data_IF_590631828828
#
_entry.id   IF_590631828828
#
_cell.length_a   1.000
_cell.length_b   1.000
_cell.length_c   1.000
_cell.angle_alpha   90.00
_cell.angle_beta   90.00
_cell.angle_gamma   90.00
#
_symmetry.space_group_name_H-M   'P 1'
#
loop_
_entity.id
_entity.type
_entity.pdbx_description
1 polymer ?
#
# COMPACT_ATOMS: atom_id res chain seq x y z
N UNK A 1 -3.90 -0.79 20.31
CA UNK A 1 -2.80 -1.64 19.77
C UNK A 1 -2.39 -1.17 18.37
N UNK A 2 -1.52 -0.26 18.08
CA UNK A 2 -1.16 0.04 16.62
C UNK A 2 0.04 -1.14 15.80
N UNK A 3 -0.14 -1.64 14.57
CA UNK A 3 0.69 -1.95 13.87
C UNK A 3 0.50 -1.41 11.86
N UNK A 4 1.98 -1.27 12.01
CA UNK A 4 2.38 -0.27 10.90
C UNK A 4 2.86 -1.62 10.06
N UNK A 5 2.84 -2.03 8.78
CA UNK A 5 2.86 -3.11 7.95
C UNK A 5 3.81 -2.53 6.46
N UNK A 6 4.50 -2.86 6.11
CA UNK A 6 4.90 -2.60 4.36
C UNK A 6 4.10 -3.39 3.57
N UNK A 7 3.41 -2.80 2.82
CA UNK A 7 2.45 -3.58 1.49
C UNK A 7 3.32 -4.68 0.71
N UNK A 8 4.87 -4.49 1.24
CA UNK A 8 5.43 -5.39 0.14
C UNK A 8 4.84 -6.57 0.82
N UNK A 9 4.61 -6.77 1.81
CA UNK A 9 4.05 -8.23 2.88
C UNK A 9 2.91 -8.50 1.67
N UNK A 10 2.35 -7.84 0.63
CA UNK A 10 1.58 -8.74 -0.40
C UNK A 10 2.42 -9.58 -1.60
N UNK A 11 3.10 -8.61 -2.15
CA UNK A 11 3.75 -9.48 -2.88
C UNK A 11 4.51 -10.06 -2.84
N UNK A 12 5.26 -10.44 -1.32
CA UNK A 12 5.94 -11.42 -0.87
C UNK A 12 5.29 -12.24 -0.26
N UNK A 13 4.03 -12.92 -0.38
CA UNK A 13 3.36 -13.28 -0.01
C UNK A 13 2.78 -13.41 1.92
N UNK A 14 3.95 -12.85 2.55
CA UNK A 14 3.65 -12.74 3.88
C UNK A 14 2.73 -11.79 4.16
N UNK A 15 1.78 -11.68 3.81
CA UNK A 15 0.14 -10.79 4.56
C UNK A 15 -0.39 -11.26 5.03
N UNK A 16 -0.98 -12.23 4.90
CA UNK A 16 -2.09 -13.30 5.02
C UNK A 16 -1.56 -13.99 6.57
N UNK A 17 -0.33 -14.95 6.64
CA UNK A 17 0.16 -14.54 7.86
C UNK A 17 0.29 -13.79 9.03
N UNK A 18 0.88 -12.40 8.49
CA UNK A 18 0.71 -11.17 9.80
C UNK A 18 -0.85 -10.73 9.88
N UNK A 19 -1.72 -11.10 8.80
CA UNK A 19 -2.99 -10.71 9.21
C UNK A 19 -3.71 -11.61 9.98
N UNK A 20 -3.77 -13.16 10.21
CA UNK A 20 -4.46 -13.63 10.55
C UNK A 20 -3.78 -14.16 12.12
N UNK A 21 -2.27 -13.68 12.17
CA UNK A 21 -1.80 -14.05 13.32
C UNK A 21 -1.68 -12.63 14.47
N UNK A 22 -2.97 -11.50 13.90
CA UNK A 22 -2.61 -9.78 14.65
C UNK A 22 -4.50 -10.03 15.15
N UNK A 23 -4.69 -9.98 16.45
CA UNK A 23 -5.47 -9.67 17.13
C UNK A 23 -6.39 -9.04 16.25
N UNK A 24 -8.25 -9.21 16.27
CA UNK A 24 -8.75 -8.53 16.04
C UNK A 24 -9.00 -7.09 16.21
N UNK A 25 -8.79 -7.27 17.39
CA UNK A 25 -8.34 -5.31 18.50
C UNK A 25 -7.28 -4.65 18.06
N UNK A 26 -6.92 -4.94 16.92
CA UNK A 26 -5.79 -4.24 16.44
C UNK A 26 -5.85 -3.58 15.16
N UNK A 27 -5.23 -2.57 15.00
CA UNK A 27 -5.57 -1.32 14.20
C UNK A 27 -3.86 -1.55 13.31
N UNK A 28 -4.67 -2.24 12.38
CA UNK A 28 -3.38 -2.59 11.24
C UNK A 28 -3.58 -1.23 9.90
N UNK A 29 -2.12 -0.74 9.66
CA UNK A 29 -2.19 0.53 8.87
C UNK A 29 -1.61 -0.20 7.78
N UNK A 30 -1.51 -0.11 6.32
CA UNK A 30 -0.46 -0.90 5.22
C UNK A 30 -0.16 0.56 4.41
N UNK A 31 1.14 0.48 4.35
CA UNK A 31 2.16 1.53 3.99
C UNK A 31 3.27 0.72 2.98
N UNK A 32 3.40 2.42 2.12
CA UNK A 32 4.05 2.63 0.77
C UNK A 32 3.52 2.12 -0.42
N UNK A 33 4.41 2.94 -1.71
CA UNK A 33 3.43 2.75 -2.83
C UNK A 33 3.08 1.31 -3.70
N UNK A 34 3.56 0.36 -2.83
CA UNK A 34 2.79 -1.17 -3.35
C UNK A 34 1.05 -1.11 -2.49
N UNK A 35 1.07 -0.15 -1.65
CA UNK A 35 -0.65 -0.37 -0.94
C UNK A 35 -1.38 -0.59 -2.15
N UNK A 36 -2.54 -1.30 -2.25
CA UNK A 36 -3.61 -1.45 -2.96
C UNK A 36 -4.55 -0.50 -2.59
N UNK A 37 -4.62 0.76 -2.63
CA UNK A 37 -6.01 1.71 -2.88
C UNK A 37 -7.22 1.12 -3.18
N UNK A 38 -7.58 -0.06 -2.69
CA UNK A 38 -9.37 -0.42 -2.94
C UNK A 38 -9.86 -1.03 -1.48
N UNK A 39 -11.15 -1.33 -1.56
CA UNK A 39 -11.60 -1.29 -0.79
C UNK A 39 -12.16 -2.54 -0.11
N UNK A 40 -11.43 -3.79 -0.87
CA UNK A 40 -11.55 -5.08 -0.80
C UNK A 40 -10.30 -5.52 0.36
N UNK A 41 -9.69 -4.38 0.53
CA UNK A 41 -8.41 -4.19 1.56
C UNK A 41 -9.20 -4.24 3.21
N UNK A 42 -10.18 -3.41 2.96
CA UNK A 42 -11.24 -3.41 4.40
C UNK A 42 -12.04 -4.35 4.63
N UNK A 43 -11.97 -5.23 3.77
CA UNK A 43 -12.54 -6.97 4.33
C UNK A 43 -11.82 -7.17 5.62
N UNK A 44 -10.60 -7.23 5.36
CA UNK A 44 -10.16 -7.68 6.97
C UNK A 44 -10.09 -6.37 8.08
N UNK A 45 -10.55 -6.89 9.70
CA UNK A 45 -11.50 -6.33 10.26
C UNK A 45 -10.26 -5.15 10.92
N UNK A 46 -9.52 -5.67 10.73
CA UNK A 46 -8.02 -5.32 11.61
C UNK A 46 -7.28 -3.91 10.89
N UNK A 47 -7.56 -3.65 9.39
CA UNK A 47 -7.16 -3.13 8.71
C UNK A 47 -7.74 -1.78 8.55
N UNK A 48 -7.38 -0.31 8.98
CA UNK A 48 -8.18 0.53 9.14
C UNK A 48 -7.63 1.58 8.49
N UNK A 49 -6.25 1.40 8.29
CA UNK A 49 -5.94 2.40 6.98
C UNK A 49 -5.01 2.18 5.70
N UNK A 50 -5.06 2.42 4.57
CA UNK A 50 -4.39 2.41 3.54
C UNK A 50 -3.36 3.94 3.67
N UNK A 51 -2.04 3.79 2.94
CA UNK A 51 -1.47 4.89 3.39
C UNK A 51 -0.53 4.22 1.74
N UNK A 52 -0.87 4.89 0.17
CA UNK A 52 -0.40 4.37 -1.02
C UNK A 52 0.08 5.56 -1.49
N UNK A 53 0.49 5.51 -3.08
CA UNK A 53 1.03 6.18 -3.72
C UNK A 53 0.41 5.93 -5.33
N UNK A 54 -0.37 7.33 -5.77
CA UNK A 54 -1.40 7.56 -7.43
C UNK A 54 -0.01 7.26 -7.90
N UNK A 55 -0.21 7.55 -9.42
CA UNK A 55 0.43 8.57 -10.54
C UNK A 55 -0.37 9.16 -11.39
N UNK A 56 -0.17 10.44 -11.97
CA UNK A 56 -1.18 10.34 -13.23
C UNK A 56 -1.46 9.40 -14.18
N UNK A 57 -2.74 9.38 -14.55
CA UNK A 57 -3.30 8.93 -15.92
C UNK A 57 -2.24 8.74 -16.72
N UNK A 58 -1.57 7.87 -17.48
CA UNK A 58 -0.51 7.87 -18.81
C UNK A 58 1.11 8.96 -18.09
N UNK A 59 0.86 9.05 -17.06
CA UNK A 59 2.38 9.22 -17.13
C UNK A 59 3.47 8.82 -18.02
N UNK A 60 4.32 9.62 -18.91
CA UNK A 60 4.97 8.96 -19.62
C UNK A 60 6.36 8.88 -18.93
N UNK A 61 6.38 9.87 -18.32
CA UNK A 61 7.77 9.54 -17.64
C UNK A 61 7.91 9.00 -16.31
N UNK A 62 7.29 8.12 -15.65
CA UNK A 62 6.91 7.21 -14.66
C UNK A 62 7.25 5.58 -15.56
N UNK A 63 6.62 5.56 -16.43
CA UNK A 63 6.81 4.72 -17.62
C UNK A 63 8.16 4.61 -18.31
N UNK A 64 9.39 5.64 -18.72
CA UNK A 64 10.22 5.66 -19.49
C UNK A 64 10.96 5.12 -18.23
N UNK A 65 10.66 5.83 -16.73
CA UNK A 65 11.99 5.40 -15.41
C UNK A 65 11.86 3.99 -15.96
N UNK A 66 10.94 3.22 -15.22
CA UNK A 66 10.54 1.50 -15.39
C UNK A 66 11.06 0.94 -16.26
N UNK A 67 10.86 1.39 -17.84
CA UNK A 67 11.35 0.89 -18.74
C UNK A 67 13.00 1.21 -19.09
N UNK A 68 13.68 1.91 -18.36
CA UNK A 68 15.51 1.79 -18.38
C UNK A 68 15.79 1.32 -17.09
N UNK A 69 14.55 0.15 -16.63
CA UNK A 69 15.18 -0.55 -15.41
C UNK A 69 15.36 0.55 -13.62
N UNK A 70 14.17 1.60 -13.72
CA UNK A 70 14.67 2.40 -12.71
C UNK A 70 13.73 2.01 -11.87
N UNK A 71 13.92 2.11 -10.51
CA UNK A 71 12.87 2.25 -9.18
C UNK A 71 12.12 3.06 -9.07
N UNK A 72 12.09 2.66 -7.54
CA UNK A 72 11.19 3.49 -6.96
C UNK A 72 11.34 5.11 -6.53
N UNK A 73 12.67 4.89 -6.27
CA UNK A 73 13.52 5.97 -6.01
C UNK A 73 13.70 7.10 -6.67
N UNK A 74 13.63 6.67 -8.02
CA UNK A 74 14.07 7.43 -9.37
C UNK A 74 12.55 7.96 -9.77
N UNK A 75 11.68 6.87 -9.94
CA UNK A 75 9.51 7.60 -9.74
C UNK A 75 9.31 8.14 -8.58
N UNK A 76 9.86 8.59 -7.56
CA UNK A 76 9.13 8.89 -6.51
C UNK A 76 8.86 10.21 -6.61
N UNK A 77 9.05 10.80 -7.35
CA UNK A 77 8.82 12.65 -8.20
C UNK A 77 7.61 12.68 -8.52
N UNK A 78 6.82 11.59 -9.09
CA UNK A 78 6.29 11.51 -10.21
C UNK A 78 4.97 10.74 -9.45
N UNK A 79 4.97 10.56 -8.66
CA UNK A 79 4.00 9.53 -7.79
C UNK A 79 3.42 11.09 -6.94
N UNK A 80 1.97 11.37 -6.28
CA UNK A 80 1.23 11.45 -5.44
C UNK A 80 0.84 10.34 -4.09
N UNK A 81 1.19 10.92 -2.75
CA UNK A 81 0.77 10.14 -1.72
C UNK A 81 -0.68 10.43 -1.66
N UNK A 82 -1.18 9.18 -1.25
CA UNK A 82 -2.95 9.56 -0.94
C UNK A 82 -3.15 8.58 0.31
N UNK A 83 -3.94 8.59 0.87
CA UNK A 83 -4.25 7.35 1.63
C UNK A 83 -6.04 7.27 2.02
N UNK A 84 -6.67 6.46 2.29
CA UNK A 84 -8.04 5.76 2.76
C UNK A 84 -7.95 5.43 4.32
N UNK A 85 -9.09 5.75 4.98
CA UNK A 85 -9.32 5.21 5.98
C UNK A 85 -10.85 4.49 6.03
N UNK A 86 -10.72 3.32 7.03
CA UNK A 86 -12.19 3.09 6.87
C UNK A 86 -13.15 3.90 7.73
N UNK A 87 -14.32 3.65 6.92
CA UNK A 87 -15.08 4.40 7.71
C UNK A 87 -16.02 3.47 8.81
N UNK A 88 -16.29 3.98 9.94
CA UNK A 88 -17.13 3.27 10.92
C UNK A 88 -18.32 2.66 10.38
#
# INVERSE_FOLDING_TARGET
MKRNGSSTSISNGTFNGLIVNTPASTNVYMLGPSTPMCDVMFSYPQVKGLFGSVFEPHDQKTIQIIAAGGGTRQFKTCMRKVYRLRHE
#
